data_IF_105129484724
#
_entry.id   IF_105129484724
#
_cell.length_a   1.000
_cell.length_b   1.000
_cell.length_c   1.000
_cell.angle_alpha   90.00
_cell.angle_beta   90.00
_cell.angle_gamma   90.00
#
_symmetry.space_group_name_H-M   'P 1'
#
loop_
_entity.id
_entity.type
_entity.pdbx_description
1 polymer ?
#
# COMPACT_ATOMS: atom_id res chain seq x y z
N UNK A 1 21.08 -3.05 -39.70
CA UNK A 1 21.77 -3.08 -38.34
C UNK A 1 21.21 -1.92 -37.27
N UNK A 2 21.61 -0.36 -37.85
CA UNK A 2 21.35 0.41 -36.47
C UNK A 2 19.65 0.84 -36.68
N UNK A 3 18.46 0.32 -37.43
CA UNK A 3 17.02 0.48 -37.42
C UNK A 3 16.76 -1.23 -36.90
N UNK A 4 16.90 -2.42 -36.94
CA UNK A 4 16.89 -3.08 -36.85
C UNK A 4 16.96 -3.03 -34.99
N UNK A 5 17.97 -2.61 -34.56
CA UNK A 5 18.13 -2.53 -32.59
C UNK A 5 17.58 -1.07 -32.25
N UNK A 6 16.72 -0.21 -33.07
CA UNK A 6 15.75 0.82 -32.97
C UNK A 6 14.25 -0.52 -32.79
N UNK A 7 13.79 -1.30 -33.57
CA UNK A 7 12.81 -1.63 -33.28
C UNK A 7 12.65 -3.07 -32.37
N UNK A 8 13.54 -3.51 -32.32
CA UNK A 8 14.04 -4.05 -31.19
C UNK A 8 13.85 -3.79 -30.01
N UNK A 9 14.26 -2.33 -29.62
CA UNK A 9 13.89 -1.53 -28.33
C UNK A 9 12.49 -0.77 -28.24
N UNK A 10 11.74 -0.88 -28.90
CA UNK A 10 10.29 -0.23 -28.99
C UNK A 10 9.77 -1.68 -28.76
N UNK A 11 9.98 -2.60 -29.23
CA UNK A 11 9.15 -4.15 -28.91
C UNK A 11 9.59 -4.39 -27.46
N UNK A 12 10.57 -4.49 -26.38
CA UNK A 12 11.24 -4.46 -25.51
C UNK A 12 10.62 -3.35 -24.61
N UNK A 13 10.65 -2.24 -24.89
CA UNK A 13 9.45 -1.24 -24.29
C UNK A 13 7.98 -1.61 -24.13
N UNK A 14 7.73 -2.21 -25.07
CA UNK A 14 6.19 -2.52 -25.39
C UNK A 14 5.50 -3.89 -24.51
N UNK A 15 6.77 -4.72 -24.64
CA UNK A 15 6.93 -5.71 -23.77
C UNK A 15 6.26 -5.20 -22.02
N UNK A 16 7.17 -4.59 -21.67
CA UNK A 16 7.06 -4.07 -20.21
C UNK A 16 6.01 -2.47 -19.96
N UNK A 17 5.99 -2.59 -21.20
CA UNK A 17 4.34 -1.80 -20.99
C UNK A 17 3.55 -2.80 -20.86
N UNK A 18 3.28 -4.06 -21.86
CA UNK A 18 1.69 -4.79 -21.44
C UNK A 18 1.71 -5.28 -19.40
N UNK A 19 3.28 -5.77 -19.38
CA UNK A 19 3.40 -6.27 -17.92
C UNK A 19 2.97 -5.09 -17.27
N UNK A 20 3.52 -4.07 -17.06
CA UNK A 20 3.04 -2.91 -15.64
C UNK A 20 1.85 -2.65 -16.09
N UNK A 21 1.09 -2.66 -17.18
CA UNK A 21 -0.62 -2.33 -17.38
C UNK A 21 -1.35 -3.69 -16.80
N UNK A 22 -0.42 -4.85 -16.88
CA UNK A 22 -1.23 -6.12 -16.18
C UNK A 22 -1.09 -5.98 -14.58
N UNK A 23 -0.09 -5.60 -14.07
CA UNK A 23 0.44 -5.71 -13.05
C UNK A 23 -0.79 -4.37 -12.22
N UNK A 24 -0.96 -3.16 -12.77
CA UNK A 24 -1.45 -1.98 -12.64
C UNK A 24 -3.17 -2.71 -12.58
N UNK A 25 -3.57 -3.16 -13.27
CA UNK A 25 -4.93 -3.73 -13.30
C UNK A 25 -5.06 -5.20 -11.80
N UNK A 26 -4.45 -5.74 -11.78
CA UNK A 26 -3.86 -6.78 -10.60
C UNK A 26 -4.33 -5.59 -9.75
N UNK A 27 -3.40 -4.93 -9.11
CA UNK A 27 -3.66 -4.04 -7.55
C UNK A 27 -4.74 -3.29 -8.13
N UNK A 28 -5.14 -2.58 -8.68
CA UNK A 28 -6.75 -1.77 -9.07
C UNK A 28 -7.68 -2.64 -8.36
N UNK A 29 -7.77 -3.91 -9.32
CA UNK A 29 -8.64 -5.06 -8.72
C UNK A 29 -8.64 -5.41 -7.16
N UNK A 30 -7.84 -5.39 -6.94
CA UNK A 30 -7.66 -5.86 -5.59
C UNK A 30 -7.81 -4.66 -4.42
N UNK A 31 -7.60 -3.52 -4.82
CA UNK A 31 -8.29 -1.97 -4.23
C UNK A 31 -9.65 -2.37 -4.43
N UNK A 32 -10.17 -2.23 -5.70
CA UNK A 32 -11.91 -2.41 -5.52
C UNK A 32 -12.17 -3.85 -4.56
N UNK A 33 -11.95 -4.75 -4.50
CA UNK A 33 -12.29 -5.54 -3.95
C UNK A 33 -12.09 -5.52 -2.49
N UNK A 34 -11.10 -4.76 -2.17
CA UNK A 34 -10.81 -4.11 -0.40
C UNK A 34 -11.53 -2.84 0.24
N UNK A 35 -12.51 -1.98 -1.21
CA UNK A 35 -13.12 -0.94 -0.77
C UNK A 35 -14.56 -1.57 -0.79
N UNK A 36 -14.72 -2.55 -1.31
CA UNK A 36 -16.47 -3.13 -0.99
C UNK A 36 -16.48 -4.01 0.07
N UNK A 37 -15.30 -4.48 0.27
CA UNK A 37 -15.89 -5.23 1.66
C UNK A 37 -15.64 -4.57 2.87
N UNK A 38 -14.68 -3.32 2.76
CA UNK A 38 -14.54 -2.58 3.60
C UNK A 38 -15.90 -1.41 4.10
N UNK A 39 -16.77 -1.17 3.24
CA UNK A 39 -17.84 -0.25 3.10
C UNK A 39 -19.21 -0.97 3.07
N UNK A 40 -18.92 -2.96 3.33
CA UNK A 40 -19.90 -3.86 3.37
C UNK A 40 -20.40 -3.97 4.89
N UNK A 41 -18.64 -4.03 5.55
CA UNK A 41 -18.54 -4.07 6.99
C UNK A 41 -18.72 -2.98 7.43
N UNK A 42 -18.35 -1.65 7.41
CA UNK A 42 -19.04 -0.65 7.74
C UNK A 42 -20.50 -0.59 7.89
N UNK A 43 -21.19 -0.89 6.69
CA UNK A 43 -22.54 -0.67 6.65
C UNK A 43 -23.02 -2.12 7.71
N UNK A 44 -22.49 -2.93 7.67
CA UNK A 44 -22.95 -4.11 8.76
C UNK A 44 -22.94 -3.24 10.40
N UNK A 45 -21.73 -2.34 10.75
CA UNK A 45 -21.27 -1.59 12.34
C UNK A 45 -21.92 -1.16 12.44
N UNK A 46 -22.45 -0.24 11.54
CA UNK A 46 -23.59 1.27 11.61
C UNK A 46 -24.79 0.18 11.48
N UNK A 47 -25.85 -0.54 10.76
CA UNK A 47 -26.35 -0.96 10.96
C UNK A 47 -26.63 -2.10 12.46
N UNK A 48 -25.37 -2.37 13.27
CA UNK A 48 -25.75 -3.05 14.22
C UNK A 48 -25.20 -2.40 15.73
N UNK A 49 -24.57 -0.75 15.24
CA UNK A 49 -24.71 0.11 16.56
C UNK A 49 -25.82 0.28 17.21
N UNK A 50 -25.37 1.03 18.62
CA UNK A 50 -26.88 1.25 19.31
C UNK A 50 -26.86 3.13 18.80
N UNK A 51 -28.58 3.22 18.90
CA UNK A 51 -29.52 4.34 18.60
C UNK A 51 -28.32 5.39 19.05
N UNK A 52 -27.97 6.37 17.60
CA UNK A 52 -27.61 7.08 17.94
C UNK A 52 -25.71 7.58 17.56
N UNK A 53 -25.59 6.23 17.53
CA UNK A 53 -24.06 6.34 16.77
C UNK A 53 -23.70 5.33 15.45
N UNK A 54 -23.13 6.68 14.94
CA UNK A 54 -22.63 6.21 13.15
C UNK A 54 -21.23 5.80 13.34
N UNK A 55 -20.21 5.05 13.00
CA UNK A 55 -19.19 4.93 12.91
C UNK A 55 -18.78 5.48 11.55
N UNK A 56 -18.34 7.38 11.55
CA UNK A 56 -17.66 7.71 10.85
C UNK A 56 -17.02 8.95 11.13
N UNK A 57 -17.06 10.02 10.68
CA UNK A 57 -16.15 11.08 10.58
C UNK A 57 -16.81 11.88 11.79
N UNK A 58 -18.12 11.74 11.95
CA UNK A 58 -19.06 12.46 13.13
C UNK A 58 -18.65 11.99 14.50
N UNK A 59 -17.72 10.96 14.55
CA UNK A 59 -17.09 10.35 16.00
C UNK A 59 -15.78 10.43 15.71
N UNK A 60 -15.28 11.45 15.06
CA UNK A 60 -13.73 11.35 15.18
C UNK A 60 -13.32 12.15 15.86
N UNK A 61 -12.96 12.02 16.99
CA UNK A 61 -11.98 12.92 18.13
C UNK A 61 -10.75 13.22 17.20
N UNK A 62 -10.76 14.19 17.80
CA UNK A 62 -9.69 15.71 16.94
C UNK A 62 -8.06 14.84 17.64
N UNK A 63 -8.05 14.16 18.88
CA UNK A 63 -7.22 13.46 19.55
C UNK A 63 -6.27 12.69 18.76
N UNK A 64 -7.30 12.01 17.99
CA UNK A 64 -5.96 10.77 17.54
C UNK A 64 -5.51 11.32 16.14
N UNK A 65 -4.29 10.94 16.44
CA UNK A 65 -3.10 11.30 15.06
C UNK A 65 -3.03 10.25 14.34
N UNK A 66 -2.92 10.73 12.81
CA UNK A 66 -2.27 9.49 11.60
C UNK A 66 -1.74 8.31 12.07
N UNK A 67 -2.08 6.99 12.42
CA UNK A 67 -0.77 6.04 12.37
C UNK A 67 0.22 5.63 11.36
N UNK A 68 -0.47 6.25 10.33
CA UNK A 68 0.27 5.64 9.12
C UNK A 68 0.89 6.96 7.90
N UNK A 69 1.37 7.25 7.57
CA UNK A 69 2.58 8.74 6.83
C UNK A 69 3.10 7.72 5.78
N UNK A 70 2.19 8.57 4.54
CA UNK A 70 3.18 8.20 3.23
C UNK A 70 4.43 9.11 3.09
N UNK A 71 5.81 8.68 3.54
CA UNK A 71 6.30 9.42 2.51
C UNK A 71 6.99 9.66 1.07
N UNK A 72 7.04 11.11 0.87
CA UNK A 72 7.56 10.53 -0.82
C UNK A 72 8.64 11.13 -0.75
N UNK A 73 9.86 10.07 -1.17
CA UNK A 73 11.12 10.61 -1.45
C UNK A 73 11.24 10.55 -3.12
N UNK A 74 12.26 11.49 -3.71
CA UNK A 74 12.57 11.25 -4.81
C UNK A 74 14.03 10.85 -5.03
N UNK A 75 14.20 9.64 -5.30
CA UNK A 75 15.15 9.30 -5.53
C UNK A 75 16.30 9.56 -6.68
N UNK A 76 17.39 10.17 -6.23
CA UNK A 76 17.87 11.02 -6.92
C UNK A 76 18.47 10.45 -8.64
N UNK A 77 18.44 8.46 -8.46
CA UNK A 77 19.62 8.06 -9.01
C UNK A 77 18.32 7.81 -11.03
N UNK A 78 17.23 8.15 -10.47
CA UNK A 78 16.05 8.33 -11.78
C UNK A 78 15.25 8.95 -11.54
N UNK A 79 15.62 9.78 -10.71
CA UNK A 79 13.78 11.10 -11.14
C UNK A 79 12.77 10.43 -10.62
N UNK A 80 12.45 9.46 -10.34
CA UNK A 80 11.65 8.70 -9.91
C UNK A 80 10.75 8.83 -8.47
N UNK A 81 9.59 9.21 -8.30
CA UNK A 81 8.92 9.67 -6.81
C UNK A 81 8.53 8.30 -6.25
N UNK A 82 9.36 7.64 -5.22
CA UNK A 82 8.69 6.69 -4.09
C UNK A 82 8.71 7.14 -3.37
N UNK A 83 7.32 6.23 -3.00
CA UNK A 83 5.91 6.22 -2.03
C UNK A 83 6.41 4.86 -0.74
N UNK A 84 7.08 5.82 0.41
CA UNK A 84 7.03 4.67 1.32
C UNK A 84 5.83 4.92 2.65
N UNK A 85 5.59 4.28 2.71
CA UNK A 85 3.95 4.08 3.96
C UNK A 85 5.20 3.70 5.48
N UNK A 86 4.91 4.63 6.21
CA UNK A 86 5.67 4.85 7.39
C UNK A 86 4.59 4.59 8.61
N UNK A 87 4.87 3.67 9.79
CA UNK A 87 4.15 3.73 10.49
C UNK A 87 4.63 4.38 11.65
N UNK A 88 3.95 5.78 11.95
CA UNK A 88 4.22 6.55 12.99
C UNK A 88 4.47 5.57 14.40
N UNK A 89 5.35 5.05 14.21
CA UNK A 89 5.49 4.07 16.06
C UNK A 89 5.67 5.37 16.78
N UNK A 90 4.38 5.64 17.52
CA UNK A 90 4.61 6.53 19.44
C UNK A 90 5.77 6.06 19.94
N UNK A 91 6.92 6.29 19.96
CA UNK A 91 8.02 6.13 20.10
C UNK A 91 9.01 7.60 20.22
N UNK A 92 8.54 8.78 21.36
CA UNK A 92 9.84 9.97 20.90
C UNK A 92 11.57 9.02 21.08
N UNK A 93 11.94 8.91 20.07
CA UNK A 93 13.28 8.50 20.45
C UNK A 93 13.83 7.93 18.96
N UNK A 94 15.01 8.76 18.81
CA UNK A 94 16.03 9.08 17.74
C UNK A 94 16.27 7.45 16.62
N UNK A 95 16.28 7.91 15.62
CA UNK A 95 17.03 6.87 14.81
C UNK A 95 16.53 6.46 13.16
N UNK A 96 17.49 7.08 12.35
CA UNK A 96 17.42 6.52 11.38
C UNK A 96 17.34 5.11 10.67
N UNK A 97 17.37 5.05 9.24
CA UNK A 97 16.79 3.38 9.06
C UNK A 97 17.12 2.77 8.47
N UNK A 98 17.52 1.33 8.75
CA UNK A 98 17.87 -0.14 7.59
C UNK A 98 17.16 -1.11 7.38
N UNK A 99 17.41 -1.78 6.15
CA UNK A 99 17.03 -1.96 5.36
C UNK A 99 16.90 -3.24 5.46
N UNK A 100 15.51 -4.30 5.60
CA UNK A 100 15.33 -5.29 4.78
C UNK A 100 14.14 -6.37 5.40
N UNK A 101 13.39 -7.31 4.43
CA UNK A 101 12.30 -7.67 3.96
C UNK A 101 12.38 -8.66 5.48
N UNK A 102 11.11 -9.55 5.58
CA UNK A 102 11.08 -11.15 4.56
C UNK A 102 9.09 -11.62 5.65
N UNK A 103 8.25 -11.63 4.83
CA UNK A 103 6.88 -12.10 5.20
C UNK A 103 7.30 -13.55 4.51
N UNK A 104 6.18 -14.25 5.87
CA UNK A 104 6.51 -15.71 5.75
C UNK A 104 5.22 -15.80 6.10
N UNK A 105 3.97 -16.06 4.70
CA UNK A 105 2.78 -16.95 5.17
C UNK A 105 2.53 -18.36 5.83
N UNK A 106 2.39 -19.27 6.38
CA UNK A 106 2.38 -20.60 6.50
C UNK A 106 1.10 -20.24 7.12
N UNK A 107 0.00 -21.61 6.50
CA UNK A 107 -1.34 -21.71 7.45
C UNK A 107 -1.65 -22.29 8.20
N UNK A 108 -3.08 -22.66 8.58
CA UNK A 108 -3.53 -23.71 9.49
C UNK A 108 -2.57 -24.95 10.12
N UNK A 109 -3.00 -25.25 11.08
CA UNK A 109 -3.27 -26.43 12.18
C UNK A 109 -3.01 -26.43 13.36
N UNK A 110 -4.15 -26.74 14.18
CA UNK A 110 -4.07 -27.93 14.98
C UNK A 110 -3.90 -27.26 16.95
N UNK A 111 -4.55 -27.19 17.28
CA UNK A 111 -5.13 -27.96 18.90
C UNK A 111 -3.89 -27.45 20.15
N UNK A 112 -4.66 -26.63 21.18
CA UNK A 112 -4.43 -27.08 22.55
C UNK A 112 -3.18 -27.84 23.18
N UNK A 113 -2.30 -26.79 23.68
CA UNK A 113 -1.83 -27.47 24.98
C UNK A 113 -1.66 -26.18 25.80
N UNK A 114 -2.12 -26.19 26.93
CA UNK A 114 -1.67 -25.14 28.44
C UNK A 114 0.04 -25.06 28.48
N UNK A 115 0.01 -24.28 28.83
CA UNK A 115 1.82 -24.05 29.11
C UNK A 115 1.75 -22.58 30.54
N UNK A 116 1.11 -23.23 31.56
CA UNK A 116 1.62 -22.65 32.98
C UNK A 116 3.22 -22.78 32.82
N UNK A 117 4.14 -21.13 32.99
CA UNK A 117 5.35 -21.41 33.72
C UNK A 117 5.07 -19.52 33.54
N UNK A 118 5.84 -19.11 34.94
CA UNK A 118 6.06 -18.07 35.08
C UNK A 118 7.45 -17.17 34.82
N UNK A 119 6.98 -15.95 34.54
CA UNK A 119 8.19 -15.30 35.28
C UNK A 119 9.47 -14.36 33.65
N UNK A 120 8.91 -13.43 33.20
CA UNK A 120 10.38 -12.33 32.88
C UNK A 120 9.51 -11.32 32.68
N UNK A 121 9.89 -9.73 33.43
CA UNK A 121 8.84 -8.79 33.18
C UNK A 121 9.39 -8.00 32.63
N UNK A 122 9.28 -8.01 30.77
CA UNK A 122 10.03 -6.64 30.18
C UNK A 122 8.85 -6.74 28.78
N UNK A 123 8.10 -7.15 28.92
CA UNK A 123 6.73 -7.41 27.14
C UNK A 123 5.73 -6.46 27.81
N UNK A 124 5.36 -5.98 28.91
CA UNK A 124 3.96 -5.95 29.02
C UNK A 124 3.57 -3.78 28.71
N UNK A 125 4.71 -2.94 28.42
CA UNK A 125 5.17 -1.67 28.24
C UNK A 125 4.69 -1.50 26.36
N UNK A 126 5.51 -1.80 25.74
CA UNK A 126 5.20 -1.68 24.53
C UNK A 126 3.65 -2.21 23.95
N UNK A 127 3.33 -3.76 24.34
CA UNK A 127 2.27 -3.69 24.36
C UNK A 127 1.22 -3.19 24.94
N UNK A 128 1.23 -2.54 25.56
CA UNK A 128 -0.03 -1.46 26.13
C UNK A 128 0.10 -0.26 26.08
N UNK A 129 1.47 0.31 25.50
CA UNK A 129 1.23 1.53 24.48
C UNK A 129 0.64 1.51 23.35
N UNK A 130 0.81 0.47 22.56
CA UNK A 130 0.63 -0.26 21.20
C UNK A 130 -1.17 -0.02 20.89
N UNK A 131 -1.77 -0.83 22.62
CA UNK A 131 -3.22 -1.07 22.61
C UNK A 131 -3.25 0.32 23.04
N UNK A 132 -2.85 1.11 23.44
CA UNK A 132 -3.55 3.23 23.80
C UNK A 132 -3.54 3.80 22.68
N UNK A 133 -3.06 3.41 21.62
CA UNK A 133 -2.74 4.10 20.52
C UNK A 133 -3.67 3.49 19.21
N UNK A 134 -4.10 2.52 19.79
CA UNK A 134 -5.60 2.07 18.40
C UNK A 134 -6.02 2.88 17.98
N UNK A 135 -6.37 3.35 17.18
CA UNK A 135 -7.29 4.13 16.65
C UNK A 135 -8.95 3.67 16.47
N UNK A 136 -8.74 2.09 16.66
CA UNK A 136 -10.43 2.14 16.70
C UNK A 136 -10.84 2.10 18.07
N UNK A 137 -10.11 1.94 19.58
CA UNK A 137 -10.14 1.69 20.61
C UNK A 137 -11.35 3.12 20.77
N UNK A 138 -11.08 4.25 20.28
CA UNK A 138 -11.51 5.47 20.20
C UNK A 138 -13.17 5.04 20.44
N UNK A 139 -13.89 4.12 19.99
CA UNK A 139 -15.43 3.85 19.30
C UNK A 139 -15.37 2.95 20.82
N UNK A 140 -14.96 2.89 22.18
CA UNK A 140 -15.28 2.46 23.25
C UNK A 140 -14.30 0.54 23.34
N UNK A 141 -14.10 0.07 24.47
CA UNK A 141 -13.95 -1.11 24.54
C UNK A 141 -14.52 -2.52 23.95
N UNK A 142 -15.58 -1.90 23.55
CA UNK A 142 -16.64 -2.95 23.14
C UNK A 142 -16.77 -2.88 21.66
N UNK A 143 -15.57 -2.51 20.47
CA UNK A 143 -15.66 -2.58 19.33
C UNK A 143 -16.12 -3.48 18.52
N UNK A 144 -17.30 -3.54 17.47
CA UNK A 144 -17.84 -4.88 16.79
C UNK A 144 -17.25 -5.57 15.79
N UNK A 145 -16.86 -6.97 15.78
CA UNK A 145 -15.59 -7.29 14.77
C UNK A 145 -15.79 -6.59 13.59
N UNK A 146 -16.77 -6.36 13.01
CA UNK A 146 -16.99 -5.97 11.42
C UNK A 146 -15.99 -4.53 11.16
N UNK A 147 -15.98 -3.54 12.63
CA UNK A 147 -14.97 -2.62 12.56
C UNK A 147 -13.86 -2.77 12.45
N UNK A 148 -13.16 -3.94 13.43
CA UNK A 148 -11.77 -4.54 13.09
C UNK A 148 -11.25 -4.80 11.93
N UNK A 149 -12.67 -5.63 11.10
CA UNK A 149 -12.44 -5.35 9.84
C UNK A 149 -12.49 -4.95 8.94
N UNK A 150 -12.67 -3.93 8.94
CA UNK A 150 -12.93 -2.32 8.18
C UNK A 150 -11.94 -1.99 8.58
N UNK A 151 -10.73 -1.72 9.42
CA UNK A 151 -9.68 -1.50 10.03
C UNK A 151 -8.60 -2.14 9.12
N UNK A 152 -9.13 -3.16 9.50
CA UNK A 152 -7.41 -4.53 8.53
C UNK A 152 -7.82 -3.81 7.03
N UNK A 153 -8.93 -3.79 6.46
CA UNK A 153 -8.96 -4.10 4.89
C UNK A 153 -8.65 -2.23 4.55
N UNK A 154 -8.75 -1.55 4.84
CA UNK A 154 -8.51 -0.14 5.13
C UNK A 154 -6.78 -0.14 5.50
N UNK A 155 -6.39 -0.81 5.76
CA UNK A 155 -4.81 -0.87 6.12
C UNK A 155 -3.95 -1.78 4.69
N UNK A 156 -4.81 -2.57 4.22
CA UNK A 156 -4.14 -3.39 3.56
C UNK A 156 -4.48 -2.18 2.06
N UNK A 157 -5.44 -1.55 2.01
CA UNK A 157 -6.04 -0.11 1.03
C UNK A 157 -4.49 0.75 0.87
N UNK A 158 -4.31 1.37 2.06
CA UNK A 158 -2.89 2.31 2.36
C UNK A 158 -2.10 1.58 1.88
N UNK A 159 -1.49 0.54 1.78
CA UNK A 159 -0.41 0.25 1.65
C UNK A 159 -0.37 -0.11 0.04
N UNK A 160 -1.42 -0.67 -0.60
CA UNK A 160 -1.74 -0.43 -2.08
C UNK A 160 -1.69 0.65 -2.85
N UNK A 161 -2.16 1.69 -2.41
CA UNK A 161 -2.04 2.67 -3.46
C UNK A 161 -0.63 3.72 -3.04
N UNK A 162 0.11 3.61 -2.99
CA UNK A 162 1.49 4.01 -3.28
C UNK A 162 2.15 3.31 -4.19
N UNK A 163 1.70 1.87 -4.74
CA UNK A 163 2.52 1.23 -5.65
C UNK A 163 1.41 1.52 -6.48
N UNK A 164 0.60 1.81 -6.41
CA UNK A 164 -0.64 1.75 -7.51
C UNK A 164 -0.39 3.31 -8.58
N UNK A 165 0.32 4.61 -7.26
CA UNK A 165 0.81 5.24 -7.93
C UNK A 165 2.22 5.51 -8.70
N UNK A 166 2.78 4.71 -8.12
CA UNK A 166 4.58 4.26 -8.84
C UNK A 166 4.04 3.48 -10.56
N UNK A 167 3.33 2.66 -10.68
CA UNK A 167 3.07 2.46 -11.41
C UNK A 167 2.46 3.30 -13.05
N UNK A 168 1.52 3.83 -12.06
CA UNK A 168 1.27 4.80 -13.06
C UNK A 168 1.97 5.96 -13.78
N UNK A 169 3.47 6.26 -12.61
CA UNK A 169 4.47 7.22 -13.16
C UNK A 169 5.25 6.50 -13.97
N UNK A 170 5.35 5.18 -14.06
CA UNK A 170 6.52 4.33 -14.97
C UNK A 170 5.36 4.40 -16.31
N UNK A 171 4.34 3.44 -16.24
CA UNK A 171 3.53 4.09 -17.75
C UNK A 171 3.68 4.72 -18.31
N UNK A 172 3.43 5.78 -17.40
CA UNK A 172 3.80 7.23 -18.52
C UNK A 172 5.21 7.50 -18.74
N UNK A 173 6.33 6.92 -17.37
CA UNK A 173 7.23 7.45 -18.61
C UNK A 173 7.49 6.43 -20.01
N UNK A 174 7.49 5.00 -19.48
CA UNK A 174 7.77 4.40 -20.87
C UNK A 174 6.69 4.96 -22.16
N UNK A 175 5.50 5.33 -21.91
CA UNK A 175 4.73 5.92 -22.72
C UNK A 175 5.72 7.23 -24.03
N UNK A 176 6.26 7.81 -22.72
CA UNK A 176 6.96 9.21 -23.46
C UNK A 176 8.55 8.83 -24.31
N UNK A 177 8.96 7.37 -23.47
CA UNK A 177 9.96 7.05 -24.56
C UNK A 177 9.81 6.09 -25.45
N UNK A 178 8.53 5.04 -25.46
CA UNK A 178 8.14 4.41 -27.21
C UNK A 178 7.82 5.67 -28.03
N UNK A 179 7.29 6.94 -27.49
CA UNK A 179 7.04 7.65 -28.82
C UNK A 179 8.40 8.42 -28.79
N UNK A 180 9.50 8.94 -28.26
CA UNK A 180 10.67 9.70 -28.20
C UNK A 180 11.33 8.59 -29.53
N UNK A 181 11.14 7.08 -29.12
CA UNK A 181 12.00 6.02 -29.95
C UNK A 181 10.87 6.39 -31.57
N UNK A 182 9.67 5.90 -31.56
CA UNK A 182 8.96 5.96 -32.96
C UNK A 182 9.31 7.31 -33.65
N UNK A 183 9.48 8.54 -32.75
CA UNK A 183 10.20 9.72 -33.55
C UNK A 183 11.70 10.06 -34.36
N UNK A 184 12.14 8.94 -33.58
CA UNK A 184 13.54 9.12 -33.60
C UNK A 184 13.41 8.00 -34.87
N UNK A 185 13.29 6.88 -35.33
CA UNK A 185 13.14 5.88 -35.84
C UNK A 185 12.16 6.68 -37.27
N UNK A 186 11.22 7.08 -37.44
CA UNK A 186 10.72 8.16 -38.82
C UNK A 186 11.70 9.16 -38.79
N UNK A 187 12.49 9.95 -38.08
CA UNK A 187 13.55 11.09 -38.77
C UNK A 187 14.66 9.87 -39.62
N UNK A 188 14.97 9.07 -39.23
CA UNK A 188 15.99 7.70 -39.21
C UNK A 188 15.39 7.35 -41.00
N UNK A 189 14.60 6.66 -41.02
CA UNK A 189 13.48 6.53 -42.49
C UNK A 189 13.78 7.76 -43.49
N UNK A 190 13.52 8.65 -43.12
CA UNK A 190 13.55 10.23 -44.07
C UNK A 190 14.59 10.31 -44.25
N UNK A 191 16.26 10.83 -43.25
CA UNK A 191 17.41 10.68 -44.04
C UNK A 191 18.01 9.33 -44.82
N UNK A 192 17.50 7.87 -44.94
CA UNK A 192 17.63 7.17 -45.77
C UNK A 192 17.31 7.59 -47.40
N UNK A 193 15.79 7.83 -47.36
CA UNK A 193 15.31 8.23 -48.25
C UNK A 193 15.77 9.54 -49.09
N UNK A 194 16.44 10.25 -48.52
CA UNK A 194 17.14 11.45 -49.14
C UNK A 194 18.85 11.11 -49.06
#
# INVERSE_FOLDING_TARGET
>A
MKEDNLSDDIENLLAQYLDLVDEYDLLRRRLYMLQISARQNLARANFSAARGIKYGEELYDSRIQALRLCRVTVDAEKGKRKFTVLTKDTSRGKSDPTVASEVKERALDDLSQEKKISGDGQTTEDTARTIKNDPIRMFGILTPASLRLVQTDSIKMVNIIPRLVELDAELAQIEIEIRRLRKRRTKAEVKVKK
#
